data_IF_716499193893
#
_entry.id   IF_716499193893
#
_cell.length_a   1.000
_cell.length_b   1.000
_cell.length_c   1.000
_cell.angle_alpha   90.00
_cell.angle_beta   90.00
_cell.angle_gamma   90.00
#
_symmetry.space_group_name_H-M   'P 1'
#
loop_
_entity.id
_entity.type
_entity.pdbx_description
1 polymer ?
#
# COMPACT_ATOMS: atom_id res chain seq x y z
N UNK A 1 0.85 -54.95 21.77
CA UNK A 1 2.00 -55.47 21.31
C UNK A 1 2.67 -54.48 20.98
N UNK A 2 3.75 -54.62 22.37
CA UNK A 2 5.18 -54.92 22.87
C UNK A 2 5.88 -54.51 21.59
N UNK A 3 7.36 -53.61 21.55
CA UNK A 3 8.29 -53.82 23.17
C UNK A 3 8.99 -52.52 22.86
N UNK A 4 9.27 -52.15 24.65
CA UNK A 4 9.63 -50.95 24.87
C UNK A 4 11.80 -51.67 24.63
N UNK A 5 12.63 -50.83 25.00
CA UNK A 5 14.05 -50.68 25.84
C UNK A 5 15.14 -49.63 25.23
N UNK A 6 15.77 -48.68 25.49
CA UNK A 6 15.71 -48.31 27.16
C UNK A 6 17.01 -46.95 26.88
N UNK A 7 16.50 -45.83 28.11
CA UNK A 7 17.29 -44.91 28.24
C UNK A 7 18.73 -44.73 28.76
N UNK A 8 19.30 -43.99 28.89
CA UNK A 8 20.38 -42.94 29.98
C UNK A 8 21.73 -42.94 29.12
N UNK A 9 22.06 -41.63 29.49
CA UNK A 9 23.54 -40.86 30.12
C UNK A 9 24.21 -40.07 29.29
N UNK A 10 24.05 -38.69 29.64
CA UNK A 10 24.66 -37.74 29.87
C UNK A 10 25.50 -36.90 29.17
N UNK A 11 25.33 -35.65 29.55
CA UNK A 11 26.11 -34.67 29.60
C UNK A 11 26.77 -33.68 27.87
N UNK A 12 26.54 -32.39 27.98
CA UNK A 12 26.87 -31.12 26.82
C UNK A 12 28.47 -31.35 26.80
N UNK A 13 28.83 -29.93 26.30
CA UNK A 13 28.86 -29.84 24.89
C UNK A 13 30.07 -29.46 23.87
N UNK A 14 30.66 -29.74 22.87
CA UNK A 14 31.66 -29.40 22.09
C UNK A 14 31.35 -28.79 21.06
N UNK A 15 31.77 -27.27 20.62
CA UNK A 15 31.81 -26.58 19.18
C UNK A 15 33.34 -27.74 18.46
N UNK A 16 32.29 -27.43 17.39
CA UNK A 16 33.27 -27.85 16.06
C UNK A 16 33.47 -26.71 15.30
N UNK A 17 34.49 -26.27 15.07
CA UNK A 17 34.42 -25.56 13.95
C UNK A 17 34.51 -26.14 12.53
N UNK A 18 34.27 -25.79 11.71
CA UNK A 18 34.19 -26.02 10.47
C UNK A 18 34.85 -24.89 9.58
N UNK A 19 36.24 -25.28 8.67
CA UNK A 19 37.01 -24.62 8.38
C UNK A 19 36.23 -23.56 7.22
N UNK A 20 36.89 -22.11 7.03
CA UNK A 20 36.49 -21.53 5.58
C UNK A 20 37.36 -22.23 4.13
N UNK A 21 36.54 -22.23 2.70
CA UNK A 21 37.04 -22.51 2.04
C UNK A 21 37.64 -21.09 0.88
N UNK A 22 38.82 -21.02 1.00
CA UNK A 22 39.21 -20.28 -0.08
C UNK A 22 38.97 -20.30 -1.27
N UNK A 23 39.00 -19.18 -2.09
CA UNK A 23 39.15 -19.64 -3.53
C UNK A 23 38.05 -19.76 -4.91
N UNK A 24 37.26 -19.13 -4.63
CA UNK A 24 36.68 -18.87 -6.05
C UNK A 24 36.71 -17.17 -6.43
N UNK A 25 37.76 -16.19 -6.43
CA UNK A 25 37.92 -15.26 -7.53
C UNK A 25 38.02 -15.23 -9.01
N UNK A 26 36.81 -15.04 -9.32
CA UNK A 26 36.83 -14.63 -11.29
C UNK A 26 35.87 -14.33 -11.50
N UNK A 27 35.15 -13.11 -12.01
CA UNK A 27 33.82 -12.81 -12.31
C UNK A 27 33.15 -12.63 -11.28
N UNK A 28 32.97 -11.54 -10.65
CA UNK A 28 31.34 -10.85 -9.77
C UNK A 28 30.94 -10.63 -11.08
N UNK A 29 29.65 -11.86 -11.48
CA UNK A 29 28.74 -11.57 -12.54
C UNK A 29 27.83 -10.34 -11.94
N UNK A 30 28.12 -9.14 -12.46
CA UNK A 30 26.82 -7.61 -12.11
C UNK A 30 26.12 -8.31 -12.04
N UNK A 31 25.21 -9.48 -10.84
CA UNK A 31 24.00 -9.58 -10.77
C UNK A 31 23.47 -8.39 -11.80
N UNK A 32 22.44 -8.84 -12.74
CA UNK A 32 21.56 -7.89 -12.81
C UNK A 32 20.13 -7.25 -12.45
N UNK A 33 20.57 -6.42 -11.87
CA UNK A 33 19.39 -5.57 -10.92
C UNK A 33 17.97 -6.09 -10.94
N UNK A 34 17.55 -6.23 -9.99
CA UNK A 34 16.07 -6.95 -9.95
C UNK A 34 15.12 -6.01 -10.97
N UNK A 35 14.29 -6.33 -11.51
CA UNK A 35 13.31 -5.44 -12.24
C UNK A 35 11.90 -5.34 -11.18
N UNK A 36 11.84 -4.47 -11.16
CA UNK A 36 10.55 -3.63 -10.18
C UNK A 36 9.11 -3.56 -11.01
N UNK A 37 8.09 -3.83 -10.62
CA UNK A 37 6.85 -3.29 -11.13
C UNK A 37 6.23 -2.36 -10.14
N UNK A 38 5.98 -1.06 -10.69
CA UNK A 38 5.15 -0.19 -9.20
C UNK A 38 4.42 0.26 -9.38
N UNK A 39 3.63 0.29 -8.79
CA UNK A 39 2.04 0.46 -8.65
C UNK A 39 1.78 0.92 -7.51
N UNK A 40 0.67 2.12 -7.42
CA UNK A 40 -0.13 2.90 -6.59
C UNK A 40 -1.47 2.82 -6.43
N UNK A 41 -1.90 3.89 -5.57
CA UNK A 41 -3.88 3.68 -5.26
C UNK A 41 -4.07 5.34 -5.43
N UNK A 42 -3.26 6.07 -5.75
CA UNK A 42 -3.46 7.61 -5.80
C UNK A 42 -4.07 7.83 -7.21
N UNK A 43 -3.45 6.83 -8.23
CA UNK A 43 -3.45 7.22 -9.52
C UNK A 43 -2.46 8.10 -10.06
N UNK A 44 -2.23 8.37 -11.13
CA UNK A 44 -1.47 9.53 -12.27
C UNK A 44 -0.68 10.83 -11.58
N UNK A 45 0.79 10.83 -11.62
CA UNK A 45 1.32 11.81 -10.85
C UNK A 45 0.41 13.02 -11.12
N UNK A 46 0.27 13.66 -9.57
CA UNK A 46 -0.12 14.98 -9.88
C UNK A 46 0.28 15.79 -8.71
N UNK A 47 0.02 17.41 -8.26
CA UNK A 47 0.26 18.28 -7.76
C UNK A 47 -0.51 17.86 -6.09
N UNK A 48 -2.01 17.26 -5.80
CA UNK A 48 -2.54 17.40 -5.04
C UNK A 48 -2.80 15.90 -4.63
N UNK A 49 -2.88 14.88 -5.58
CA UNK A 49 -3.22 13.42 -4.92
C UNK A 49 -2.27 12.38 -5.10
N UNK A 50 -1.40 12.67 -6.31
CA UNK A 50 0.06 11.78 -6.24
C UNK A 50 1.08 12.22 -6.53
N UNK A 51 1.84 12.92 -5.53
CA UNK A 51 2.92 14.30 -5.46
C UNK A 51 4.13 13.06 -5.47
N UNK A 52 4.11 11.62 -5.32
CA UNK A 52 5.27 10.90 -4.51
C UNK A 52 5.68 9.94 -5.69
N UNK A 53 4.34 9.90 -6.22
CA UNK A 53 5.07 8.43 -7.47
C UNK A 53 6.09 8.56 -8.62
N UNK A 54 6.13 9.51 -9.02
CA UNK A 54 6.87 10.38 -9.73
C UNK A 54 8.54 10.14 -9.35
N UNK A 55 8.38 10.79 -8.41
CA UNK A 55 9.73 11.07 -7.50
C UNK A 55 10.72 9.98 -7.15
N UNK A 56 9.56 8.71 -6.67
CA UNK A 56 10.05 7.46 -6.18
C UNK A 56 10.38 6.56 -7.28
N UNK A 57 9.38 6.48 -8.89
CA UNK A 57 10.28 5.78 -9.51
C UNK A 57 11.24 6.66 -10.41
N UNK A 58 11.97 8.04 -10.44
CA UNK A 58 13.01 8.36 -11.22
C UNK A 58 14.40 7.69 -10.28
N UNK A 59 14.00 7.90 -8.70
CA UNK A 59 15.47 7.76 -7.94
C UNK A 59 15.08 6.21 -8.22
N UNK A 60 14.30 5.54 -8.30
CA UNK A 60 14.46 3.53 -8.69
C UNK A 60 15.37 3.72 -10.50
N UNK A 61 15.28 4.24 -10.84
CA UNK A 61 15.45 4.39 -12.89
C UNK A 61 16.85 4.87 -12.37
N UNK A 62 17.37 6.11 -11.47
CA UNK A 62 18.40 6.70 -11.55
C UNK A 62 19.52 5.65 -10.63
N UNK A 63 18.98 4.69 -9.94
CA UNK A 63 20.02 3.41 -9.08
C UNK A 63 19.97 2.51 -9.95
N UNK A 64 18.88 2.49 -10.84
CA UNK A 64 19.63 1.71 -12.62
C UNK A 64 18.94 0.53 -12.24
N UNK A 65 17.66 0.63 -11.63
CA UNK A 65 16.56 -0.72 -11.92
C UNK A 65 15.75 -0.49 -13.24
N UNK A 66 15.55 -1.81 -13.51
CA UNK A 66 14.41 -1.67 -13.99
C UNK A 66 13.24 -1.52 -13.96
N UNK A 67 12.02 -0.41 -14.31
CA UNK A 67 11.05 -0.41 -13.54
C UNK A 67 9.77 -0.08 -14.65
N UNK A 68 8.96 -1.33 -14.41
CA UNK A 68 7.71 -1.05 -14.76
C UNK A 68 6.46 -0.32 -14.05
N UNK A 69 5.51 0.44 -14.95
CA UNK A 69 4.51 1.35 -13.90
C UNK A 69 3.33 0.99 -14.21
N UNK A 70 2.17 0.45 -13.54
CA UNK A 70 0.83 0.28 -13.39
C UNK A 70 0.10 0.96 -12.76
N UNK A 71 -0.54 2.06 -13.02
CA UNK A 71 -1.21 2.88 -11.87
C UNK A 71 -3.13 2.92 -12.04
N UNK A 72 -3.57 3.47 -11.32
CA UNK A 72 -5.11 3.38 -11.32
C UNK A 72 -5.38 4.59 -12.33
N UNK A 73 -6.26 4.47 -12.85
CA UNK A 73 -6.84 5.94 -14.08
C UNK A 73 -7.61 7.45 -12.73
N UNK A 74 -7.08 6.72 -11.74
CA UNK A 74 -8.42 7.21 -10.54
C UNK A 74 -7.72 7.41 -9.20
N UNK A 75 -7.83 7.74 -8.31
CA UNK A 75 -7.00 7.45 -6.93
C UNK A 75 -8.46 6.75 -6.52
N UNK A 76 -7.82 5.65 -5.71
CA UNK A 76 -8.72 4.57 -5.27
C UNK A 76 -8.47 4.62 -3.37
N UNK A 77 -8.59 5.59 -2.97
CA UNK A 77 -8.19 5.49 -1.23
C UNK A 77 -9.18 4.62 -0.76
N UNK A 78 -8.91 3.63 0.39
CA UNK A 78 -10.19 3.25 1.16
C UNK A 78 -10.47 2.20 0.61
N UNK A 79 -9.86 1.61 -0.84
CA UNK A 79 -10.06 0.41 -1.45
C UNK A 79 -10.01 -0.94 -0.78
N UNK A 80 -8.60 -0.85 -0.10
CA UNK A 80 -8.54 -1.52 0.59
C UNK A 80 -8.03 -3.06 -0.47
N UNK A 81 -8.06 -4.54 -0.70
CA UNK A 81 -7.29 -5.60 -1.59
C UNK A 81 -8.39 -5.39 -2.42
N UNK A 82 -9.42 -4.71 -3.25
CA UNK A 82 -10.63 -5.29 -4.17
C UNK A 82 -9.89 -5.48 -5.75
N UNK A 83 -10.63 -6.71 -6.19
CA UNK A 83 -10.67 -6.38 -8.07
C UNK A 83 -12.44 -6.25 -8.10
N UNK A 84 -12.45 -5.39 -9.17
CA UNK A 84 -13.69 -5.20 -9.78
C UNK A 84 -14.38 -5.99 -10.95
N UNK A 85 -14.32 -7.28 -10.26
CA UNK A 85 -14.85 -8.48 -11.17
C UNK A 85 -16.30 -8.15 -12.57
N UNK A 86 -16.49 -7.71 -12.73
CA UNK A 86 -18.20 -6.80 -13.35
C UNK A 86 -17.06 -5.73 -14.42
N UNK A 87 -16.04 -5.38 -13.88
CA UNK A 87 -16.16 -3.86 -14.90
C UNK A 87 -14.66 -4.53 -15.58
N UNK A 88 -14.62 -3.78 -16.98
CA UNK A 88 -13.99 -4.06 -18.07
C UNK A 88 -12.59 -2.90 -17.92
N UNK A 89 -11.31 -3.63 -17.48
CA UNK A 89 -10.35 -2.52 -17.67
C UNK A 89 -9.87 -2.24 -18.69
N UNK A 90 -9.35 -1.06 -18.76
CA UNK A 90 -8.92 -0.36 -20.31
C UNK A 90 -6.93 0.36 -19.75
N UNK A 91 -5.97 -0.48 -20.67
CA UNK A 91 -5.14 0.16 -20.21
C UNK A 91 -4.92 1.22 -21.39
N UNK A 92 -3.99 2.39 -21.04
CA UNK A 92 -3.60 3.46 -21.67
C UNK A 92 -1.61 3.69 -21.20
N UNK A 93 -1.48 3.60 -22.60
CA UNK A 93 0.10 3.74 -22.22
C UNK A 93 0.44 5.69 -22.29
N UNK A 94 0.81 5.65 -21.15
CA UNK A 94 1.19 7.62 -21.24
C UNK A 94 3.00 7.97 -21.14
N UNK A 95 3.86 8.81 -21.93
CA UNK A 95 4.83 8.80 -21.23
C UNK A 95 4.89 9.52 -20.45
N UNK A 96 5.67 9.61 -19.03
CA UNK A 96 5.50 10.09 -18.02
C UNK A 96 5.93 11.26 -17.91
N UNK A 97 6.56 12.39 -18.92
CA UNK A 97 6.47 13.72 -19.07
C UNK A 97 5.43 14.16 -20.10
N UNK A 98 4.56 13.37 -20.39
CA UNK A 98 2.91 14.10 -20.73
C UNK A 98 1.85 14.54 -20.13
N UNK A 99 2.30 13.80 -18.34
CA UNK A 99 1.91 13.78 -17.43
C UNK A 99 1.46 15.79 -16.86
N UNK A 100 0.55 16.21 -16.72
CA UNK A 100 0.06 17.20 -15.71
C UNK A 100 -0.38 17.42 -14.60
N UNK A 101 -0.09 18.90 -13.91
CA UNK A 101 -0.30 19.08 -12.30
C UNK A 101 -1.50 18.05 -12.07
N UNK A 102 -2.67 18.29 -12.20
CA UNK A 102 -3.70 18.08 -12.35
C UNK A 102 -4.20 15.94 -12.35
N UNK A 103 -3.25 15.40 -12.70
CA UNK A 103 -3.56 14.24 -12.72
C UNK A 103 -3.52 13.95 -14.28
N UNK A 104 -3.90 14.42 -15.10
CA UNK A 104 -4.31 13.65 -16.58
C UNK A 104 -3.22 14.07 -17.24
N UNK A 105 -3.29 13.89 -18.64
CA UNK A 105 -2.02 13.88 -19.51
C UNK A 105 -2.45 14.52 -20.70
N UNK A 106 -0.98 15.33 -21.57
CA UNK A 106 -1.17 15.73 -23.04
C UNK A 106 -1.49 14.90 -23.84
N UNK A 107 -2.53 14.11 -24.59
CA UNK A 107 -2.47 13.85 -25.71
C UNK A 107 -2.27 14.15 -26.91
N UNK A 108 -1.88 15.01 -27.35
CA UNK A 108 -0.77 15.20 -28.17
C UNK A 108 0.54 14.93 -27.86
N UNK A 109 0.87 14.78 -26.79
CA UNK A 109 2.15 14.47 -26.38
C UNK A 109 3.08 13.64 -27.34
N UNK A 110 4.22 13.85 -28.48
CA UNK A 110 4.92 12.87 -29.00
C UNK A 110 5.91 12.33 -28.07
N UNK A 111 5.63 11.00 -27.78
CA UNK A 111 6.64 10.26 -26.92
C UNK A 111 7.87 9.94 -27.93
N UNK A 112 9.21 10.58 -27.46
CA UNK A 112 10.08 9.89 -27.84
C UNK A 112 10.97 8.56 -28.24
N UNK A 113 10.09 7.36 -27.14
CA UNK A 113 10.26 6.34 -26.68
C UNK A 113 8.82 5.85 -26.30
N UNK A 114 8.60 4.84 -26.48
CA UNK A 114 7.49 3.81 -25.96
C UNK A 114 7.78 2.89 -24.93
N UNK A 115 9.35 2.48 -24.89
CA UNK A 115 9.71 1.90 -23.99
C UNK A 115 9.74 3.02 -22.28
N UNK A 116 9.68 3.95 -22.26
CA UNK A 116 9.27 4.47 -21.06
C UNK A 116 8.23 4.77 -20.00
N UNK A 117 6.86 4.41 -21.30
CA UNK A 117 6.11 4.90 -20.97
C UNK A 117 4.98 4.11 -20.18
N UNK A 118 3.91 4.63 -19.14
CA UNK A 118 3.50 4.08 -17.72
C UNK A 118 2.21 3.76 -18.13
N UNK A 119 1.35 2.78 -17.38
CA UNK A 119 0.23 2.00 -18.03
C UNK A 119 -0.44 2.44 -16.73
N UNK A 120 -1.53 3.94 -17.48
CA UNK A 120 -2.97 3.99 -17.09
C UNK A 120 -4.36 3.37 -16.57
N UNK A 121 -4.69 2.59 -15.85
CA UNK A 121 -5.84 1.78 -16.19
C UNK A 121 -7.04 2.60 -15.55
N UNK A 122 -7.89 2.38 -16.40
CA UNK A 122 -9.12 3.06 -16.19
C UNK A 122 -9.98 1.37 -15.57
N UNK A 123 -10.54 1.84 -14.47
CA UNK A 123 -11.58 0.88 -13.88
C UNK A 123 -10.56 0.03 -12.88
N UNK A 124 -8.89 0.71 -13.24
CA UNK A 124 -8.22 -0.67 -12.21
C UNK A 124 -8.24 0.06 -10.32
N UNK A 125 -8.00 -1.02 -9.42
CA UNK A 125 -7.39 -0.73 -8.29
C UNK A 125 -5.79 -1.22 -8.49
N UNK A 126 -5.40 -1.02 -7.11
CA UNK A 126 -3.94 -1.38 -7.14
C UNK A 126 -3.72 -2.74 -7.09
N UNK A 127 -4.27 -3.74 -6.85
CA UNK A 127 -4.54 -5.04 -6.83
C UNK A 127 -4.99 -5.81 -8.12
N UNK A 128 -5.29 -5.40 -8.82
CA UNK A 128 -5.97 -5.42 -10.58
C UNK A 128 -4.47 -4.55 -11.72
N UNK A 129 -3.76 -3.28 -10.89
CA UNK A 129 -2.93 -3.12 -11.84
C UNK A 129 -1.86 -3.67 -11.51
N UNK A 130 -1.59 -4.62 -10.36
CA UNK A 130 -0.22 -5.42 -9.81
C UNK A 130 -0.39 -6.68 -11.05
N UNK A 131 -1.71 -7.22 -10.93
CA UNK A 131 -1.83 -8.38 -11.66
C UNK A 131 -1.62 -7.84 -13.01
N UNK A 132 -1.93 -7.36 -13.71
CA UNK A 132 -1.71 -6.42 -14.96
C UNK A 132 -0.66 -6.39 -15.37
N UNK A 133 0.09 -5.91 -14.63
CA UNK A 133 1.75 -5.64 -15.01
C UNK A 133 2.21 -6.65 -14.83
N UNK A 134 2.13 -8.28 -13.66
CA UNK A 134 3.02 -8.62 -13.55
C UNK A 134 2.59 -9.67 -14.59
N UNK A 135 1.33 -10.09 -15.39
CA UNK A 135 0.83 -10.95 -16.48
C UNK A 135 0.45 -10.89 -17.86
N UNK A 136 0.43 -9.54 -18.05
CA UNK A 136 -0.40 -8.90 -19.26
C UNK A 136 0.43 -7.57 -19.87
N UNK A 137 0.84 -6.78 -19.33
CA UNK A 137 1.61 -5.09 -19.25
C UNK A 137 2.95 -5.64 -20.09
N UNK A 138 3.88 -6.22 -19.51
CA UNK A 138 5.38 -5.68 -19.65
C UNK A 138 5.74 -7.12 -19.75
N UNK A 139 4.78 -8.49 -20.82
CA UNK A 139 5.80 -9.58 -21.31
C UNK A 139 7.18 -9.46 -22.05
N UNK A 140 7.04 -8.16 -22.55
CA UNK A 140 8.76 -7.88 -23.66
C UNK A 140 10.10 -7.90 -22.41
N UNK A 141 10.02 -7.27 -21.02
CA UNK A 141 10.59 -6.81 -20.07
C UNK A 141 11.01 -8.33 -19.88
N UNK A 142 12.37 -7.68 -18.19
CA UNK A 142 12.48 -8.74 -17.49
C UNK A 142 11.58 -9.23 -16.52
N UNK A 143 11.33 -10.02 -16.05
CA UNK A 143 10.46 -10.83 -15.33
C UNK A 143 10.62 -9.99 -13.67
N UNK A 144 9.38 -9.86 -13.35
CA UNK A 144 9.00 -8.60 -12.25
C UNK A 144 8.94 -9.98 -11.37
N UNK A 145 9.98 -9.27 -10.42
CA UNK A 145 10.07 -10.44 -8.84
C UNK A 145 9.94 -9.65 -7.74
N UNK A 146 9.79 -8.23 -7.61
CA UNK A 146 9.22 -7.35 -6.67
C UNK A 146 7.98 -6.37 -7.34
N UNK A 147 7.25 -6.22 -6.44
CA UNK A 147 6.06 -5.25 -6.75
C UNK A 147 6.48 -4.13 -5.24
N UNK A 148 6.58 -3.14 -5.78
CA UNK A 148 6.16 -1.94 -4.93
C UNK A 148 5.11 -0.99 -5.19
N UNK A 149 4.49 -1.33 -4.10
CA UNK A 149 3.06 -0.15 -4.10
C UNK A 149 2.95 1.01 -3.15
N UNK A 150 2.93 2.30 -3.95
CA UNK A 150 3.16 3.21 -3.21
C UNK A 150 4.18 4.57 -4.03
N UNK A 151 4.32 5.87 -3.70
CA UNK A 151 4.11 6.35 -2.55
C UNK A 151 2.72 6.68 -2.21
N UNK A 152 2.45 6.22 -0.91
CA UNK A 152 0.91 6.54 -0.84
C UNK A 152 0.86 8.16 -0.16
N UNK A 153 -0.03 8.96 -0.67
CA UNK A 153 -0.06 10.19 -0.51
C UNK A 153 -0.89 10.42 1.50
N UNK A 154 0.10 10.01 2.15
CA UNK A 154 -0.41 9.79 3.46
C UNK A 154 -0.04 8.53 4.35
N UNK A 155 -0.28 8.46 5.74
CA UNK A 155 0.22 7.55 6.17
C UNK A 155 -0.83 5.82 6.13
N UNK A 156 0.14 4.87 6.11
CA UNK A 156 -0.95 3.87 6.58
C UNK A 156 -0.73 3.06 7.67
N UNK A 157 -0.51 3.53 8.86
CA UNK A 157 -0.34 2.92 9.72
C UNK A 157 -1.13 2.56 11.05
N UNK A 158 -1.37 1.68 11.44
CA UNK A 158 -2.24 0.83 12.58
C UNK A 158 -3.62 -0.16 11.13
N UNK A 159 -3.73 -0.63 12.19
CA UNK A 159 -4.57 -1.93 11.50
C UNK A 159 -6.45 -1.53 10.62
N UNK A 160 -6.60 -0.40 10.97
CA UNK A 160 -7.66 -0.14 10.35
C UNK A 160 -7.33 0.71 8.94
N UNK A 161 -6.14 1.41 8.88
CA UNK A 161 -5.26 2.19 7.70
C UNK A 161 -4.96 1.33 7.02
N UNK A 162 -4.00 0.20 7.62
CA UNK A 162 -3.89 -1.01 6.95
C UNK A 162 -4.53 -2.00 5.76
N UNK A 163 -5.97 -2.12 6.35
CA UNK A 163 -7.02 -3.15 5.92
C UNK A 163 -7.71 -2.26 4.76
N UNK A 164 -7.56 -0.78 4.94
CA UNK A 164 -8.65 0.10 4.19
C UNK A 164 -7.62 0.11 3.01
N UNK A 165 -6.24 0.32 2.73
CA UNK A 165 -5.04 0.72 2.54
C UNK A 165 -5.17 0.08 0.75
N UNK A 166 -5.49 0.91 -0.10
CA UNK A 166 -5.14 0.04 -1.82
C UNK A 166 -3.80 -0.08 -1.85
N UNK A 167 -2.79 0.77 -1.39
CA UNK A 167 -1.42 0.90 -1.31
C UNK A 167 -0.95 -0.73 -0.79
N UNK A 168 -1.40 -1.20 0.32
CA UNK A 168 -1.21 -1.98 1.18
C UNK A 168 -1.61 -3.26 0.09
N UNK A 169 -3.20 -2.80 -0.30
CA UNK A 169 -3.58 -3.89 -1.13
C UNK A 169 -3.00 -4.36 -2.54
N UNK A 170 -2.36 -3.93 -3.35
CA UNK A 170 -1.47 -3.74 -4.23
C UNK A 170 -0.25 -4.62 -4.09
N UNK A 171 0.30 -4.55 -2.85
CA UNK A 171 1.52 -5.00 -2.07
C UNK A 171 1.10 -6.63 -1.60
N UNK A 172 -0.26 -6.60 -1.11
CA UNK A 172 -1.01 -8.09 -1.47
C UNK A 172 -0.77 -9.04 -2.12
N UNK A 173 -1.53 -8.25 -3.44
CA UNK A 173 -1.67 -8.76 -4.34
C UNK A 173 -0.75 -9.19 -5.54
N UNK A 174 0.64 -8.92 -4.87
CA UNK A 174 1.90 -9.49 -5.08
C UNK A 174 1.99 -10.96 -4.39
N UNK A 175 2.44 -10.56 -2.90
CA UNK A 175 2.45 -12.13 -2.74
C UNK A 175 1.14 -13.04 -2.89
N UNK A 176 0.29 -12.99 -3.05
CA UNK A 176 -0.66 -13.79 -4.03
C UNK A 176 -0.17 -14.31 -5.22
N UNK A 177 0.32 -13.85 -6.18
CA UNK A 177 0.90 -13.91 -7.23
C UNK A 177 2.50 -14.55 -7.07
N UNK A 178 2.53 -15.31 -5.69
CA UNK A 178 3.68 -15.67 -5.64
C UNK A 178 5.07 -14.26 -6.23
N UNK A 179 4.67 -13.17 -5.56
CA UNK A 179 5.90 -11.94 -5.98
C UNK A 179 6.08 -12.02 -4.23
N UNK A 180 7.60 -11.01 -4.33
CA UNK A 180 7.16 -10.00 -3.07
C UNK A 180 6.88 -8.70 -3.46
N UNK A 181 6.11 -8.68 -2.15
CA UNK A 181 5.19 -7.10 -1.87
C UNK A 181 5.90 -6.29 -0.95
N UNK A 182 6.14 -5.10 -1.58
CA UNK A 182 6.74 -3.79 -0.61
C UNK A 182 5.40 -2.54 -0.52
N UNK A 183 4.88 -2.10 0.10
CA UNK A 183 4.01 -1.18 0.26
C UNK A 183 4.38 0.20 0.79
N UNK A 184 4.75 1.40 0.44
CA UNK A 184 5.34 2.53 0.86
C UNK A 184 4.29 3.81 0.89
N UNK A 185 4.42 4.19 2.01
CA UNK A 185 3.43 5.42 2.29
C UNK A 185 4.27 6.92 2.78
N UNK A 186 4.43 7.97 2.22
CA UNK A 186 4.88 9.24 2.59
C UNK A 186 4.20 10.09 3.90
N UNK A 187 4.36 10.07 4.57
CA UNK A 187 3.55 10.26 5.69
C UNK A 187 3.09 11.46 6.30
N UNK A 188 2.56 12.18 5.35
CA UNK A 188 2.20 13.79 5.12
C UNK A 188 0.96 13.47 4.33
N UNK A 189 0.01 14.62 4.41
CA UNK A 189 -1.11 14.99 3.43
C UNK A 189 -0.94 16.51 3.17
N UNK A 190 0.00 17.27 4.28
CA UNK A 190 0.45 18.56 3.69
C UNK A 190 1.21 19.05 2.47
N UNK A 191 1.25 19.91 1.58
CA UNK A 191 2.45 20.12 0.80
C UNK A 191 3.21 20.15 1.37
N UNK A 192 4.70 19.14 0.70
CA UNK A 192 5.80 19.21 0.83
C UNK A 192 7.04 19.98 -0.31
N UNK A 193 7.75 20.44 0.46
CA UNK A 193 9.50 20.97 -0.44
C UNK A 193 9.92 19.43 -1.46
N UNK A 194 10.25 20.08 -2.58
CA UNK A 194 10.98 19.10 -3.26
C UNK A 194 12.21 18.29 -2.94
N UNK A 195 12.75 19.15 -1.61
CA UNK A 195 14.13 18.63 -0.76
C UNK A 195 13.63 17.41 -0.04
N UNK A 196 12.42 17.64 0.77
CA UNK A 196 11.89 16.43 1.48
C UNK A 196 11.20 15.29 0.85
N UNK A 197 10.39 15.74 -0.34
CA UNK A 197 10.53 14.40 -1.37
C UNK A 197 11.67 13.59 -1.62
N UNK A 198 12.39 14.59 -1.97
CA UNK A 198 14.12 13.68 -2.98
C UNK A 198 14.42 13.13 -1.85
N UNK A 199 14.14 13.55 -0.13
CA UNK A 199 15.19 12.83 1.08
C UNK A 199 14.03 11.53 1.09
N UNK A 200 12.66 11.59 1.61
CA UNK A 200 12.09 10.70 1.58
C UNK A 200 12.33 9.22 0.37
N UNK A 201 11.98 9.77 -0.96
CA UNK A 201 12.48 9.25 -2.14
C UNK A 201 13.49 8.29 -1.98
N UNK A 202 14.69 8.99 -1.96
CA UNK A 202 16.26 8.52 -1.43
C UNK A 202 16.38 7.15 -0.20
N UNK A 203 15.89 7.60 0.85
CA UNK A 203 15.19 6.70 1.93
C UNK A 203 14.60 4.91 1.50
N UNK A 204 13.87 6.04 0.90
CA UNK A 204 12.67 4.08 0.95
C UNK A 204 13.58 3.82 -0.51
N UNK A 205 13.80 3.77 -1.35
CA UNK A 205 14.65 3.24 -2.50
C UNK A 205 15.90 2.44 -2.18
N UNK A 206 16.54 3.66 -0.83
CA UNK A 206 17.90 2.67 -0.11
C UNK A 206 17.39 1.32 0.74
N UNK A 207 15.95 1.83 1.32
CA UNK A 207 15.12 0.77 2.08
C UNK A 207 14.97 -0.47 1.30
N UNK A 208 14.16 -0.08 0.15
CA UNK A 208 13.34 -1.12 -0.87
C UNK A 208 14.75 -2.10 -0.95
N UNK A 209 16.07 -1.71 -1.72
CA UNK A 209 17.15 -2.28 -1.51
C UNK A 209 17.76 -3.42 -0.31
N UNK A 210 17.53 -2.80 0.66
CA UNK A 210 18.11 -3.39 1.89
C UNK A 210 16.78 -4.53 1.63
N UNK A 211 15.63 -4.62 2.06
CA UNK A 211 14.98 -5.16 2.42
C UNK A 211 14.81 -6.22 1.38
N UNK A 212 15.44 -6.40 0.37
CA UNK A 212 15.28 -6.95 -0.80
C UNK A 212 16.68 -8.11 -0.53
N UNK A 213 17.54 -7.56 -0.52
CA UNK A 213 18.82 -8.70 -0.19
C UNK A 213 18.39 -9.21 1.14
N UNK A 214 18.06 -8.76 2.52
CA UNK A 214 18.04 -9.32 3.79
C UNK A 214 16.62 -9.69 3.61
N UNK A 215 15.83 -9.99 2.78
CA UNK A 215 14.60 -10.75 3.09
C UNK A 215 14.25 -11.95 3.96
N UNK A 216 13.74 -11.55 5.08
CA UNK A 216 13.15 -12.91 5.71
C UNK A 216 12.29 -13.78 5.57
N UNK A 217 12.63 -15.39 5.59
CA UNK A 217 11.56 -16.09 4.84
C UNK A 217 10.37 -16.31 5.28
N UNK A 218 10.08 -15.56 6.39
CA UNK A 218 8.85 -15.82 7.44
C UNK A 218 8.06 -14.39 6.90
N UNK A 219 8.81 -13.81 6.22
CA UNK A 219 8.17 -12.30 5.80
C UNK A 219 6.97 -12.20 4.27
N UNK A 220 6.18 -12.02 4.02
CA UNK A 220 5.49 -12.18 2.84
C UNK A 220 5.52 -10.72 2.18
N UNK A 221 5.23 -9.54 3.04
CA UNK A 221 5.52 -8.58 2.70
C UNK A 221 5.90 -7.45 3.80
N UNK A 222 6.14 -6.13 3.07
CA UNK A 222 6.55 -5.05 4.31
C UNK A 222 5.74 -3.87 4.05
N UNK A 223 5.14 -3.22 4.95
CA UNK A 223 4.65 -2.03 4.81
C UNK A 223 5.24 -1.14 5.52
N UNK A 224 6.05 -0.06 4.66
CA UNK A 224 6.87 1.33 5.28
C UNK A 224 6.19 2.25 5.36
N UNK A 225 6.47 3.18 6.50
CA UNK A 225 5.73 4.32 6.60
C UNK A 225 7.10 5.61 6.66
N UNK A 226 7.65 6.58 6.04
CA UNK A 226 8.22 7.48 5.92
C UNK A 226 7.63 8.66 6.16
N UNK A 227 8.44 9.15 7.45
CA UNK A 227 7.87 10.96 7.79
C UNK A 227 8.53 11.35 7.08
N UNK A 228 7.88 12.55 6.38
CA UNK A 228 7.96 13.56 5.67
C UNK A 228 8.91 14.62 6.31
N UNK A 229 10.02 15.01 6.30
CA UNK A 229 10.92 15.45 7.18
C UNK A 229 12.45 15.50 6.20
N UNK A 230 13.08 16.62 6.19
CA UNK A 230 14.41 17.05 5.41
C UNK A 230 15.21 15.80 6.06
N UNK A 231 15.53 15.94 7.39
CA UNK A 231 16.54 15.09 8.33
C UNK A 231 16.07 13.72 7.95
N UNK A 232 15.24 12.98 7.59
CA UNK A 232 14.56 11.94 7.38
C UNK A 232 15.42 10.87 6.75
N UNK A 233 16.51 11.32 6.13
CA UNK A 233 17.66 10.02 6.11
C UNK A 233 18.44 9.61 7.39
N UNK A 234 18.76 10.86 8.34
CA UNK A 234 19.87 10.74 9.56
C UNK A 234 18.56 9.98 10.47
N UNK A 235 17.30 9.73 10.23
CA UNK A 235 16.57 9.42 11.54
C UNK A 235 16.99 7.72 11.47
N UNK A 236 16.22 7.46 12.60
CA UNK A 236 16.17 5.44 12.51
C UNK A 236 15.39 5.41 11.70
N UNK A 237 15.80 4.04 11.20
CA UNK A 237 14.15 3.10 10.71
C UNK A 237 14.27 1.89 11.26
N UNK A 238 13.14 1.94 12.12
CA UNK A 238 12.72 0.49 12.90
C UNK A 238 11.64 -0.09 12.63
N UNK A 239 11.43 -1.43 12.49
CA UNK A 239 10.86 -2.40 12.70
C UNK A 239 9.37 -2.19 13.91
N UNK A 240 8.59 -2.52 13.42
CA UNK A 240 7.38 -1.92 14.33
C UNK A 240 6.43 -3.18 14.43
N UNK A 241 5.44 -3.34 15.05
CA UNK A 241 4.26 -3.98 15.42
C UNK A 241 3.31 -3.15 14.63
N UNK A 242 2.34 -3.75 14.16
CA UNK A 242 0.94 -2.98 13.30
C UNK A 242 0.19 -2.45 15.07
N UNK A 243 -0.06 -1.38 15.38
CA UNK A 243 -1.05 -0.40 16.28
C UNK A 243 -2.54 -1.20 15.56
N UNK A 244 -3.39 -2.47 16.70
CA UNK A 244 -4.09 -2.64 16.76
C UNK A 244 -4.99 -1.27 16.92
N UNK A 245 -6.21 -1.14 15.92
CA UNK A 245 -7.65 0.07 15.98
C UNK A 245 -8.57 -0.47 15.96
N UNK A 246 -9.96 0.07 16.69
CA UNK A 246 -11.27 -0.10 16.85
C UNK A 246 -11.87 0.82 16.79
N UNK A 247 -13.41 1.14 16.05
CA UNK A 247 -13.99 2.06 16.05
C UNK A 247 -14.46 2.51 17.54
N UNK A 248 -14.42 3.43 18.09
CA UNK A 248 -14.68 4.00 19.29
C UNK A 248 -16.14 4.38 19.00
N UNK A 249 -16.73 5.12 18.14
CA UNK A 249 -17.79 5.59 17.51
C UNK A 249 -18.10 5.05 16.30
N UNK A 250 -19.51 4.94 16.09
CA UNK A 250 -19.56 3.90 14.67
C UNK A 250 -20.80 4.52 13.18
N UNK A 251 -19.79 5.88 12.84
CA UNK A 251 -20.68 6.31 11.59
C UNK A 251 -19.28 6.49 11.04
N UNK A 252 -19.26 6.05 9.59
CA UNK A 252 -18.02 6.73 8.35
C UNK A 252 -19.14 7.61 7.55
N UNK A 253 -20.65 7.66 7.96
CA UNK A 253 -21.31 7.80 6.58
C UNK A 253 -22.25 8.95 8.01
N UNK A 254 -23.23 10.36 7.06
CA UNK A 254 -24.15 10.86 7.31
C UNK A 254 -25.03 11.11 6.53
N UNK A 255 -25.90 11.15 6.55
CA UNK A 255 -27.50 10.99 5.76
C UNK A 255 -27.66 12.77 5.43
N UNK A 256 -27.47 12.87 4.41
CA UNK A 256 -27.67 14.06 3.05
C UNK A 256 -29.00 15.03 3.58
N UNK A 257 -28.76 16.13 4.44
CA UNK A 257 -29.67 17.02 5.19
C UNK A 257 -30.63 16.71 6.15
N UNK A 258 -29.75 15.84 6.83
CA UNK A 258 -30.37 15.77 8.57
C UNK A 258 -28.97 16.32 9.06
N UNK A 259 -29.65 17.21 10.30
CA UNK A 259 -28.66 18.26 11.50
C UNK A 259 -28.34 16.62 12.08
N UNK A 260 -26.95 16.49 12.34
CA UNK A 260 -26.51 15.49 13.64
C UNK A 260 -26.99 15.66 14.98
N UNK A 261 -27.94 14.26 15.17
CA UNK A 261 -28.34 14.45 17.10
C UNK A 261 -27.35 14.64 17.51
N UNK A 262 -26.23 14.42 18.07
CA UNK A 262 -24.94 15.06 18.39
C UNK A 262 -24.00 16.09 18.04
N UNK A 263 -24.20 17.38 18.37
CA UNK A 263 -23.36 18.54 17.53
C UNK A 263 -21.75 18.82 17.50
N UNK A 264 -21.65 17.94 16.37
CA UNK A 264 -20.23 18.41 16.43
C UNK A 264 -20.38 18.62 14.79
N UNK A 265 -20.29 19.99 14.53
CA UNK A 265 -20.02 20.40 12.97
C UNK A 265 -18.71 19.90 12.55
N UNK A 266 -18.71 18.73 12.23
CA UNK A 266 -17.12 18.30 11.73
C UNK A 266 -16.42 19.07 10.47
N UNK A 267 -15.61 20.02 10.23
CA UNK A 267 -14.90 20.65 9.07
C UNK A 267 -14.66 19.24 8.60
N UNK A 268 -15.04 19.06 7.12
CA UNK A 268 -14.39 17.90 6.14
C UNK A 268 -13.38 18.25 5.51
N UNK A 269 -12.14 17.38 5.77
CA UNK A 269 -11.56 17.36 4.32
C UNK A 269 -12.19 16.67 3.35
N UNK A 270 -12.31 17.19 2.02
CA UNK A 270 -13.52 16.58 1.39
C UNK A 270 -13.04 15.80 0.14
N UNK A 271 -13.73 14.85 -0.45
CA UNK A 271 -13.98 14.61 -1.90
C UNK A 271 -15.30 14.76 -2.52
N UNK A 272 -15.31 15.48 -3.64
CA UNK A 272 -16.58 15.80 -4.67
C UNK A 272 -18.07 15.50 -4.34
N UNK A 273 -19.10 16.21 -3.71
CA UNK A 273 -20.41 16.30 -3.64
C UNK A 273 -20.99 16.27 -5.35
N UNK A 274 -21.40 15.28 -6.23
CA UNK A 274 -22.67 15.60 -6.92
C UNK A 274 -23.93 16.10 -5.92
N UNK A 275 -24.11 17.52 -6.69
CA UNK A 275 -25.16 18.11 -6.25
C UNK A 275 -26.18 17.37 -7.30
N UNK A 276 -27.01 17.01 -7.15
CA UNK A 276 -28.21 16.24 -7.43
C UNK A 276 -29.56 16.87 -6.22
N UNK A 277 -29.60 18.20 -7.25
CA UNK A 277 -31.38 18.96 -6.86
C UNK A 277 -32.43 18.13 -7.79
N UNK A 278 -32.70 16.56 -6.92
CA UNK A 278 -34.12 16.38 -7.26
C UNK A 278 -35.18 16.67 -6.88
N UNK A 279 -35.75 17.63 -7.49
CA UNK A 279 -37.70 18.37 -7.61
C UNK A 279 -37.93 17.54 -6.95
N UNK A 280 -39.08 17.32 -5.85
CA UNK A 280 -40.02 16.26 -5.71
C UNK A 280 -40.98 16.77 -7.06
N UNK A 281 -41.50 16.55 -7.93
CA UNK A 281 -42.48 16.21 -9.56
C UNK A 281 -43.46 15.01 -8.61
N UNK A 282 -44.91 15.38 -8.06
CA UNK A 282 -46.04 15.04 -7.53
C UNK A 282 -46.50 14.23 -8.54
N UNK A 283 -46.21 13.08 -9.63
CA UNK A 283 -46.65 12.35 -10.46
C UNK A 283 -48.09 11.78 -9.95
N UNK A 284 -49.21 11.95 -10.64
CA UNK A 284 -50.71 11.31 -10.16
C UNK A 284 -50.73 9.56 -11.11
N UNK A 285 -50.25 8.76 -10.55
CA UNK A 285 -50.94 7.52 -10.65
C UNK A 285 -50.29 6.36 -9.31
N UNK A 286 -51.02 6.08 -9.08
CA UNK A 286 -50.56 5.05 -7.75
C UNK A 286 -49.24 3.92 -7.94
N UNK A 287 -48.17 4.03 -8.12
CA UNK A 287 -47.02 3.31 -8.10
C UNK A 287 -46.16 3.52 -7.16
N UNK A 288 -46.17 3.29 -5.75
CA UNK A 288 -45.23 3.89 -4.63
C UNK A 288 -43.58 3.44 -5.52
N UNK A 289 -43.08 5.09 -5.55
CA UNK A 289 -41.64 4.82 -6.35
C UNK A 289 -40.67 4.24 -4.74
N UNK A 290 -39.61 3.46 -4.76
CA UNK A 290 -38.59 3.05 -3.98
C UNK A 290 -38.25 4.44 -3.00
N UNK A 291 -38.27 4.18 -1.87
CA UNK A 291 -37.89 4.93 -1.02
C UNK A 291 -36.09 5.63 -1.19
N UNK A 292 -35.45 6.37 -1.84
CA UNK A 292 -34.41 6.53 -1.38
C UNK A 292 -34.23 7.57 -0.16
N UNK A 293 -32.94 7.00 0.53
CA UNK A 293 -31.57 7.97 1.08
C UNK A 293 -30.40 8.10 0.53
N UNK A 294 -29.96 9.56 0.65
CA UNK A 294 -28.60 9.63 0.04
C UNK A 294 -27.86 9.89 2.08
N UNK A 295 -27.24 9.24 1.95
CA UNK A 295 -25.31 9.59 2.35
C UNK A 295 -24.13 9.97 1.77
N UNK A 296 -23.35 11.41 2.80
CA UNK A 296 -22.04 11.14 2.53
C UNK A 296 -20.86 10.33 3.23
N UNK A 297 -19.40 10.42 3.05
CA UNK A 297 -18.64 10.40 3.83
C UNK A 297 -18.49 11.26 4.77
N UNK A 298 -18.46 10.74 6.04
CA UNK A 298 -18.57 11.87 7.24
C UNK A 298 -17.94 11.35 8.12
N UNK A 299 -16.66 10.50 8.03
CA UNK A 299 -16.42 9.95 9.20
C UNK A 299 -15.49 11.10 10.07
N UNK A 300 -15.57 10.90 11.30
CA UNK A 300 -15.34 11.44 12.71
C UNK A 300 -14.15 10.92 12.72
N UNK A 301 -12.76 11.93 12.48
CA UNK A 301 -11.50 10.85 12.49
C UNK A 301 -10.72 10.99 13.65
N UNK A 302 -11.06 11.77 14.63
CA UNK A 302 -10.94 12.81 15.88
C UNK A 302 -10.13 11.92 16.89
N UNK A 303 -11.29 10.80 16.87
CA UNK A 303 -11.15 9.78 18.20
C UNK A 303 -9.73 8.81 17.70
N UNK A 304 -9.84 8.66 16.32
CA UNK A 304 -9.15 7.95 15.38
C UNK A 304 -7.12 8.61 15.59
N UNK A 305 -7.15 9.93 15.36
CA UNK A 305 -5.58 11.10 15.57
C UNK A 305 -5.04 10.77 16.62
N UNK A 306 -6.44 10.97 17.91
CA UNK A 306 -6.18 10.66 19.19
C UNK A 306 -5.08 9.59 19.75
N UNK A 307 -5.52 8.59 19.20
CA UNK A 307 -5.41 7.13 19.45
C UNK A 307 -4.12 6.73 18.83
N UNK A 308 -4.18 7.20 17.57
CA UNK A 308 -2.43 7.29 16.89
C UNK A 308 -1.64 8.51 17.67
N UNK A 309 -1.80 9.42 18.14
CA UNK A 309 -0.68 10.17 18.66
C UNK A 309 -0.28 9.58 19.97
N UNK A 310 -2.12 8.89 20.96
CA UNK A 310 -1.06 8.32 22.75
C UNK A 310 -1.06 6.64 22.41
N UNK A 311 0.25 6.49 21.15
CA UNK A 311 0.01 5.04 20.79
C UNK A 311 1.46 4.74 21.15
N UNK A 312 1.77 3.58 22.16
CA UNK A 312 2.46 2.90 22.39
C UNK A 312 3.89 2.63 21.86
N UNK A 313 4.94 2.67 22.43
CA UNK A 313 6.73 2.88 21.70
C UNK A 313 6.38 0.96 21.21
N UNK A 314 7.34 1.57 20.16
CA UNK A 314 7.67 0.18 18.90
C UNK A 314 6.10 -0.59 17.96
N UNK A 315 5.04 0.41 18.62
CA UNK A 315 4.12 0.52 17.10
C UNK A 315 4.37 0.99 15.98
N UNK A 316 3.87 0.79 14.74
CA UNK A 316 3.78 1.76 13.59
C UNK A 316 3.66 2.97 13.46
N UNK A 317 2.42 3.25 13.99
CA UNK A 317 1.80 4.37 14.09
C UNK A 317 2.88 5.64 15.06
N UNK A 318 3.48 5.18 16.65
CA UNK A 318 4.24 5.85 17.38
C UNK A 318 5.87 6.28 16.30
N UNK A 319 6.06 4.98 16.14
CA UNK A 319 7.58 4.94 15.42
C UNK A 319 7.80 6.46 14.43
N UNK A 320 6.47 6.22 13.51
CA UNK A 320 6.24 6.91 12.36
C UNK A 320 5.64 9.03 12.61
N UNK A 321 5.23 8.95 13.75
CA UNK A 321 4.66 10.11 14.45
C UNK A 321 6.11 10.55 15.62
N UNK A 322 7.03 10.04 15.75
CA UNK A 322 8.02 10.37 16.22
C UNK A 322 9.24 10.88 15.20
N UNK A 323 8.76 10.89 14.08
CA UNK A 323 9.74 11.35 13.06
C UNK A 323 10.52 10.22 12.97
N UNK A 324 10.37 8.89 13.48
CA UNK A 324 11.24 7.86 12.74
C UNK A 324 10.73 7.35 11.43
N UNK A 325 11.40 6.02 10.77
CA UNK A 325 10.68 5.45 9.14
C UNK A 325 10.46 3.96 10.38
N UNK A 326 8.86 3.69 10.03
CA UNK A 326 8.61 2.49 10.52
C UNK A 326 8.76 1.52 9.04
N UNK A 327 8.99 -0.07 9.61
CA UNK A 327 8.96 -0.93 8.58
C UNK A 327 8.54 -2.04 9.25
N UNK A 328 7.38 -2.19 8.54
CA UNK A 328 5.95 -3.43 9.75
C UNK A 328 6.95 -4.83 8.40
N UNK A 329 6.76 -5.63 9.42
CA UNK A 329 7.34 -6.96 8.70
C UNK A 329 5.41 -8.05 9.28
N UNK A 330 5.09 -8.50 7.23
CA UNK A 330 3.48 -8.45 7.65
C UNK A 330 3.44 -9.96 7.06
N UNK A 331 2.30 -10.57 7.15
CA UNK A 331 2.16 -11.85 6.01
C UNK A 331 0.49 -11.34 5.71
N UNK A 332 0.89 -12.01 4.12
CA UNK A 332 -0.56 -11.84 3.70
C UNK A 332 -1.75 -12.81 4.15
N UNK A 333 -2.58 -13.00 5.09
CA UNK A 333 -3.44 -13.92 5.80
C UNK A 333 -4.29 -13.16 6.12
N UNK A 334 -5.76 -13.91 6.71
CA UNK A 334 -6.67 -13.98 7.25
C UNK A 334 -6.81 -15.43 7.65
N UNK A 335 -5.73 -15.55 8.46
CA UNK A 335 -5.42 -16.89 9.20
C UNK A 335 -6.40 -17.32 10.32
N UNK A 336 -6.82 -18.29 10.38
CA UNK A 336 -7.87 -19.36 11.12
C UNK A 336 -7.28 -18.80 12.28
N UNK A 337 -7.78 -18.50 14.11
CA UNK A 337 -6.98 -18.55 15.42
C UNK A 337 -6.86 -20.59 15.06
N UNK A 338 -5.47 -20.76 15.17
CA UNK A 338 -4.93 -21.95 15.83
C UNK A 338 -5.90 -22.83 16.97
N UNK A 339 -6.13 -24.06 16.83
CA UNK A 339 -6.83 -24.86 18.00
C UNK A 339 -8.40 -24.45 17.77
N UNK A 340 -8.92 -23.66 17.48
CA UNK A 340 -10.49 -23.86 16.63
C UNK A 340 -10.53 -24.68 15.49
N UNK A 341 -10.09 -26.16 15.85
CA UNK A 341 -10.64 -26.97 14.51
C UNK A 341 -11.79 -28.00 15.22
N UNK A 342 -12.20 -28.27 14.13
CA UNK A 342 -13.24 -29.58 14.40
C UNK A 342 -14.79 -28.86 14.71
N UNK A 343 -15.47 -30.16 14.57
CA UNK A 343 -17.00 -29.43 14.81
C UNK A 343 -17.75 -28.81 15.99
N UNK A 344 -18.19 -27.61 15.85
CA UNK A 344 -19.03 -26.69 16.60
C UNK A 344 -20.65 -27.30 16.55
N UNK A 345 -20.16 -27.55 17.94
CA UNK A 345 -21.11 -28.34 18.85
C UNK A 345 -22.00 -27.20 19.35
N UNK A 346 -23.40 -26.74 18.85
CA UNK A 346 -24.46 -25.97 19.35
C UNK A 346 -25.03 -26.89 20.53
N UNK A 347 -25.52 -26.16 21.22
CA UNK A 347 -26.72 -26.57 22.42
C UNK A 347 -27.83 -27.09 21.45
N UNK A 348 -28.68 -28.25 21.59
CA UNK A 348 -29.68 -28.23 20.56
C UNK A 348 -30.54 -27.77 21.64
#
# INVERSE_FOLDING_TARGET
MHILVSEIGNLLPALRAASPRQSQSKYKEIAAKPAHDVVNDDGPPSTRLSPYVRPLVDELKAKGHTVSVAIPAASRSWIGKAHLIEANLQATYVHPDAFLPDGTWDEEFVSPNTEDDWVVVTNGTPASCAQLGLYNLFNERAPVDLVISGPNHGRNASTIYNLSSGTVGGALEAVFCGKRGIAISFGSKDPQTDGVIAAAARLAVRLVAHLYEVWDERVELYNINVPMREDVEDRPVLYTRTLPYYWNRGCLYAEVGKKLVNGHDGETNGVNGVHDDEAQTNGVNGVAKPKKRQFKWSANLSDMKKTLEESEEGTDAHTVLNGSTSVTALRANFWHVPGLEGPLVLDS
#
